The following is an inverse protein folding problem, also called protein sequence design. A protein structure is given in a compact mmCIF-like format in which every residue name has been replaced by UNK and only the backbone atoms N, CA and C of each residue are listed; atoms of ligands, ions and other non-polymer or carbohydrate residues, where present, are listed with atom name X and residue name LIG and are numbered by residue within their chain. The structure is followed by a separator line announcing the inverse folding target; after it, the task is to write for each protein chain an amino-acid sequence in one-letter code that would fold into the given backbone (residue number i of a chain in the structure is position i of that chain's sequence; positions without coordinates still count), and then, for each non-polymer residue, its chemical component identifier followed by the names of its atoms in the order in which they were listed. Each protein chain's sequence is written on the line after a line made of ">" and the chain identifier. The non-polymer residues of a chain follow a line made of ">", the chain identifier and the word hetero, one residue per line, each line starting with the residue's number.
data_IF_748289904212
#
_entry.id   IF_748289904212
#
_cell.length_a   1.000
_cell.length_b   1.000
_cell.length_c   1.000
_cell.angle_alpha   90.00
_cell.angle_beta   90.00
_cell.angle_gamma   90.00
#
_symmetry.space_group_name_H-M   'P 1'
#
loop_
_entity.id
_entity.type
_entity.pdbx_description
1 polymer ?
#
# COMPACT_ATOMS: atom_id res chain seq x y z
N UNK A 1 -27.62 -5.40 4.25
CA UNK A 1 -28.09 -6.40 3.29
C UNK A 1 -27.75 -5.78 2.03
N UNK A 2 -28.17 -4.62 1.27
CA UNK A 2 -27.82 -4.33 0.29
C UNK A 2 -26.37 -3.33 -0.23
N UNK A 3 -25.13 -3.42 0.72
CA UNK A 3 -23.51 -3.05 0.11
C UNK A 3 -23.25 -4.77 0.37
N UNK A 4 -23.50 -5.22 1.07
CA UNK A 4 -23.16 -6.94 0.99
C UNK A 4 -23.14 -7.38 -0.07
N UNK A 5 -24.51 -7.26 -0.93
CA UNK A 5 -24.76 -7.79 -2.44
C UNK A 5 -23.94 -7.65 -3.46
N UNK A 6 -23.99 -5.78 -3.41
CA UNK A 6 -23.09 -4.87 -4.17
C UNK A 6 -21.23 -5.22 -3.82
N UNK A 7 -21.12 -5.18 -2.70
CA UNK A 7 -19.62 -5.59 -2.76
C UNK A 7 -19.27 -7.37 -3.04
N UNK A 8 -20.04 -8.12 -2.68
CA UNK A 8 -19.74 -9.53 -3.53
C UNK A 8 -19.62 -9.49 -5.19
N UNK A 9 -20.77 -8.71 -5.55
CA UNK A 9 -20.66 -8.52 -7.18
C UNK A 9 -19.83 -7.81 -7.91
N UNK A 10 -19.22 -6.36 -7.01
CA UNK A 10 -18.03 -5.58 -7.32
C UNK A 10 -16.66 -6.50 -7.45
N UNK A 11 -16.49 -7.49 -6.35
CA UNK A 11 -15.24 -7.98 -5.73
C UNK A 11 -15.31 -9.62 -7.25
N UNK A 12 -16.44 -9.63 -7.80
CA UNK A 12 -16.57 -10.65 -8.95
C UNK A 12 -16.32 -9.89 -10.35
N UNK A 13 -16.22 -9.05 -10.10
CA UNK A 13 -16.28 -8.41 -11.96
C UNK A 13 -15.78 -7.03 -12.00
N UNK A 14 -14.96 -6.76 -10.83
CA UNK A 14 -14.26 -5.21 -11.12
C UNK A 14 -13.17 -5.61 -10.64
N UNK A 15 -12.03 -5.40 -11.39
CA UNK A 15 -10.41 -5.17 -10.64
C UNK A 15 -10.27 -3.92 -9.79
N UNK A 16 -9.22 -4.53 -9.08
CA UNK A 16 -8.92 -3.59 -7.62
C UNK A 16 -8.95 -2.04 -7.66
N UNK A 17 -8.50 -1.77 -8.86
CA UNK A 17 -8.05 -0.28 -8.77
C UNK A 17 -10.13 0.34 -9.51
N UNK A 18 -10.74 -0.33 -9.83
CA UNK A 18 -12.10 0.17 -10.36
C UNK A 18 -12.69 -0.23 -9.05
N UNK A 19 -12.61 -1.37 -7.91
CA UNK A 19 -13.05 -1.52 -6.87
C UNK A 19 -13.32 -0.07 -5.47
N UNK A 20 -11.81 0.36 -5.89
CA UNK A 20 -11.48 1.13 -4.67
C UNK A 20 -12.33 2.80 -5.51
N UNK A 21 -12.17 2.72 -6.80
CA UNK A 21 -13.03 4.27 -7.13
C UNK A 21 -14.52 4.28 -6.92
N UNK A 22 -15.10 2.89 -7.41
CA UNK A 22 -16.91 2.63 -6.86
C UNK A 22 -16.76 3.22 -5.24
N UNK A 23 -15.62 2.69 -4.44
CA UNK A 23 -15.98 2.40 -3.08
C UNK A 23 -15.59 3.88 -2.81
N UNK A 24 -14.72 4.56 -2.59
CA UNK A 24 -14.77 6.31 -2.57
C UNK A 24 -15.21 6.73 -3.00
N UNK A 25 -15.69 6.99 -4.15
CA UNK A 25 -17.70 7.35 -4.58
C UNK A 25 -18.41 7.64 -3.57
N UNK A 26 -18.70 6.34 -3.55
CA UNK A 26 -19.68 5.72 -2.68
C UNK A 26 -19.60 6.31 -1.39
N UNK A 27 -18.51 6.59 -0.36
CA UNK A 27 -18.18 6.85 0.75
C UNK A 27 -18.41 8.34 0.52
N UNK A 28 -17.96 8.94 -0.51
CA UNK A 28 -18.04 10.49 -0.52
C UNK A 28 -19.59 10.81 -0.73
N UNK A 29 -20.19 10.13 -1.49
CA UNK A 29 -21.57 10.59 -1.90
C UNK A 29 -22.19 10.36 -0.34
N UNK A 30 -22.28 9.09 0.41
CA UNK A 30 -22.90 9.14 1.75
C UNK A 30 -22.28 10.16 2.54
N UNK A 31 -20.93 10.59 2.43
CA UNK A 31 -20.29 11.64 3.57
C UNK A 31 -21.13 12.92 2.94
N UNK A 32 -21.49 13.31 1.93
CA UNK A 32 -21.96 14.80 1.18
C UNK A 32 -23.38 14.44 1.62
N UNK A 33 -24.23 13.44 1.90
CA UNK A 33 -25.58 13.00 2.15
C UNK A 33 -25.94 13.47 3.76
N UNK A 34 -24.74 13.05 4.70
CA UNK A 34 -24.92 13.38 5.95
C UNK A 34 -24.72 15.11 6.63
N UNK A 35 -24.08 15.57 5.16
CA UNK A 35 -24.42 17.25 5.72
C UNK A 35 -25.57 17.67 5.43
N UNK A 36 -26.81 17.17 4.42
CA UNK A 36 -27.41 17.34 3.84
C UNK A 36 -28.78 17.70 4.86
N UNK A 37 -28.68 16.39 5.83
CA UNK A 37 -29.78 15.96 6.62
C UNK A 37 -30.09 16.26 8.18
N UNK A 38 -31.27 16.39 8.64
CA UNK A 38 -31.44 16.91 9.81
C UNK A 38 -31.51 15.59 10.84
N UNK A 39 -31.49 14.68 10.97
CA UNK A 39 -31.85 13.52 11.58
C UNK A 39 -30.40 12.97 11.50
N UNK A 40 -29.27 13.03 12.14
CA UNK A 40 -28.37 12.13 12.74
C UNK A 40 -27.95 10.50 12.85
N UNK A 41 -28.71 10.13 13.64
CA UNK A 41 -28.92 9.02 14.49
C UNK A 41 -28.94 7.83 13.24
N UNK A 42 -29.79 7.52 12.81
CA UNK A 42 -29.92 6.47 11.41
C UNK A 42 -28.83 6.60 10.38
N UNK A 43 -28.40 8.05 10.46
CA UNK A 43 -27.42 8.06 9.30
C UNK A 43 -26.03 7.86 9.97
N UNK A 44 -25.50 8.01 10.83
CA UNK A 44 -24.46 7.61 11.66
C UNK A 44 -24.24 6.47 11.69
N UNK A 45 -25.49 5.34 11.54
CA UNK A 45 -25.40 3.74 11.67
C UNK A 45 -24.86 3.41 10.18
N UNK A 46 -25.76 4.21 8.96
CA UNK A 46 -25.76 3.67 7.71
C UNK A 46 -24.13 4.09 7.63
N UNK A 47 -23.44 5.21 7.72
CA UNK A 47 -21.94 5.27 7.45
C UNK A 47 -21.26 4.13 8.36
N UNK A 48 -21.22 3.67 9.14
CA UNK A 48 -20.49 2.83 10.14
C UNK A 48 -20.43 1.39 9.00
N UNK A 49 -21.75 1.15 8.39
CA UNK A 49 -22.07 -0.11 8.25
C UNK A 49 -21.54 -0.54 6.70
N UNK A 50 -22.00 1.12 5.99
CA UNK A 50 -20.85 1.01 4.64
C UNK A 50 -19.31 0.90 4.49
N UNK A 51 -18.84 2.22 5.52
CA UNK A 51 -17.82 2.19 6.09
C UNK A 51 -17.12 0.26 6.00
N UNK A 52 -17.50 -0.38 7.14
CA UNK A 52 -17.23 -1.93 7.34
C UNK A 52 -17.77 -2.97 6.23
N UNK A 53 -18.65 -2.27 5.56
CA UNK A 53 -19.26 -3.72 4.47
C UNK A 53 -17.89 -3.34 3.08
N UNK A 54 -17.61 -2.33 3.13
CA UNK A 54 -16.71 -2.02 1.98
C UNK A 54 -15.34 -2.06 2.20
N UNK A 55 -14.64 -1.49 3.32
CA UNK A 55 -13.42 -1.63 3.50
C UNK A 55 -12.88 -3.33 4.55
N UNK A 56 -13.40 -2.80 5.20
CA UNK A 56 -13.20 -3.81 6.66
C UNK A 56 -13.12 -5.43 5.77
N UNK A 57 -14.63 -5.86 5.17
CA UNK A 57 -14.62 -7.01 5.02
C UNK A 57 -13.97 -7.27 3.67
N UNK A 58 -13.14 -6.61 2.94
CA UNK A 58 -12.83 -6.24 1.30
C UNK A 58 -11.27 -6.35 1.37
N UNK A 59 -10.42 -5.41 2.31
CA UNK A 59 -9.24 -4.83 2.50
C UNK A 59 -8.35 -6.12 1.97
N UNK A 60 -8.76 -7.21 2.81
CA UNK A 60 -7.99 -8.57 2.85
C UNK A 60 -8.18 -9.39 1.03
N UNK A 61 -9.14 -9.02 0.96
CA UNK A 61 -9.49 -9.90 -0.38
C UNK A 61 -8.49 -8.94 -1.67
N UNK A 62 -9.25 -7.31 -1.89
CA UNK A 62 -8.50 -6.65 -2.45
C UNK A 62 -7.01 -6.63 -2.70
N UNK A 63 -6.22 -6.52 -1.21
CA UNK A 63 -4.41 -6.80 -1.60
C UNK A 63 -4.33 -8.56 -1.91
N UNK A 64 -5.01 -9.20 -1.94
CA UNK A 64 -4.42 -10.57 -2.29
C UNK A 64 -5.30 -10.56 -4.42
N UNK A 65 -6.49 -9.88 -4.45
CA UNK A 65 -6.32 -9.85 -5.72
C UNK A 65 -5.14 -9.85 -6.72
N UNK A 66 -5.16 -10.66 -7.81
CA UNK A 66 -4.55 -10.23 -9.13
C UNK A 66 -3.84 -9.00 -9.48
N UNK A 67 -4.72 -8.37 -9.61
CA UNK A 67 -4.52 -6.77 -9.53
C UNK A 67 -4.82 -5.84 -8.58
N UNK A 68 -4.02 -6.53 -7.59
CA UNK A 68 -4.25 -5.57 -5.94
C UNK A 68 -2.67 -4.84 -5.89
N UNK A 69 -2.81 -4.96 -4.26
CA UNK A 69 -1.55 -4.32 -3.87
C UNK A 69 -0.16 -4.46 -4.08
N UNK A 70 0.04 -5.92 -4.51
CA UNK A 70 1.13 -6.27 -4.87
C UNK A 70 1.32 -5.98 -6.25
N UNK A 71 0.44 -6.40 -7.49
CA UNK A 71 0.48 -5.88 -8.80
C UNK A 71 0.55 -4.16 -8.97
N UNK A 72 0.47 -3.54 -8.16
CA UNK A 72 0.40 -1.93 -8.29
C UNK A 72 1.77 -1.69 -7.91
N UNK A 73 2.52 -2.27 -7.04
CA UNK A 73 3.96 -1.90 -6.40
C UNK A 73 4.51 -2.26 -7.53
N UNK A 74 4.57 -3.16 -8.41
CA UNK A 74 5.29 -4.29 -9.15
C UNK A 74 5.21 -3.00 -10.56
N UNK A 75 4.09 -2.56 -10.78
CA UNK A 75 3.73 -2.02 -11.72
C UNK A 75 3.87 -0.48 -11.85
N UNK A 76 4.69 0.32 -10.71
CA UNK A 76 4.64 1.29 -10.30
C UNK A 76 3.05 2.01 -10.14
N UNK A 77 2.03 1.68 -9.81
CA UNK A 77 0.78 2.40 -9.62
C UNK A 77 0.65 3.11 -8.50
N UNK A 78 1.17 4.27 -8.65
CA UNK A 78 1.14 5.50 -7.25
C UNK A 78 0.02 5.57 -7.01
N UNK A 79 -0.70 6.09 -8.60
CA UNK A 79 -1.96 6.78 -8.04
C UNK A 79 -3.32 5.45 -7.26
N UNK A 80 -3.15 4.56 -7.92
CA UNK A 80 -4.23 3.84 -7.12
C UNK A 80 -3.34 2.85 -5.69
N UNK A 81 -2.22 2.97 -5.35
CA UNK A 81 -2.10 3.02 -3.86
C UNK A 81 -1.92 3.99 -3.38
N UNK A 82 -2.63 5.22 -3.93
CA UNK A 82 -2.87 6.56 -3.05
C UNK A 82 -4.32 6.10 -2.09
N UNK A 83 -4.99 5.60 -3.54
CA UNK A 83 -6.65 5.28 -3.49
C UNK A 83 -6.58 4.25 -2.43
N UNK A 84 -5.73 3.31 -2.40
CA UNK A 84 -5.70 2.13 -1.48
C UNK A 84 -5.76 2.84 -0.04
N UNK A 85 -4.51 3.13 0.18
CA UNK A 85 -3.86 4.03 1.52
C UNK A 85 -5.16 5.21 2.11
N UNK A 86 -5.59 5.97 0.89
CA UNK A 86 -6.32 7.12 1.97
C UNK A 86 -7.80 6.34 1.65
N UNK A 87 -8.71 4.99 1.36
CA UNK A 87 -9.52 4.16 1.92
C UNK A 87 -9.30 3.58 3.43
N UNK A 88 -7.97 2.62 3.12
CA UNK A 88 -7.69 2.02 4.25
C UNK A 88 -7.19 2.81 5.26
N UNK A 89 -6.93 4.02 5.04
CA UNK A 89 -6.48 5.17 6.88
C UNK A 89 -7.79 5.16 7.04
N UNK A 90 -9.17 5.53 6.90
CA UNK A 90 -10.08 5.17 7.62
C UNK A 90 -10.50 4.06 8.69
N UNK A 91 -9.56 2.96 8.37
CA UNK A 91 -9.41 2.02 9.30
C UNK A 91 -8.35 1.60 9.95
N UNK A 92 -7.24 2.38 10.30
CA UNK A 92 -5.98 2.02 10.68
C UNK A 92 -5.28 0.67 11.06
N UNK A 93 -6.37 -0.63 11.38
CA UNK A 93 -6.21 -2.10 11.24
C UNK A 93 -5.88 -2.44 10.27
N UNK A 94 -6.62 -1.32 8.69
CA UNK A 94 -6.61 -1.95 7.89
C UNK A 94 -5.22 -2.03 6.92
N UNK A 95 -4.05 -1.26 7.17
CA UNK A 95 -3.15 -0.53 6.97
C UNK A 95 -1.79 -1.49 7.26
N UNK A 96 -1.78 -2.34 7.88
CA UNK A 96 -1.15 -3.34 7.87
C UNK A 96 -0.90 -4.43 7.03
N UNK A 97 -2.14 -4.98 6.03
CA UNK A 97 -2.83 -5.09 4.83
C UNK A 97 -1.45 -5.04 3.55
N UNK A 98 -1.35 -3.68 3.47
CA UNK A 98 -0.81 -3.04 2.43
C UNK A 98 0.72 -2.71 2.87
N UNK A 99 1.16 -2.67 4.49
CA UNK A 99 2.74 -2.99 5.04
C UNK A 99 3.32 -4.27 4.65
N UNK A 100 2.42 -5.30 5.20
CA UNK A 100 2.82 -6.68 4.89
C UNK A 100 3.08 -7.07 3.54
N UNK A 101 2.64 -6.56 2.16
CA UNK A 101 3.35 -6.66 0.50
C UNK A 101 4.22 -5.95 0.16
N UNK A 102 4.31 -4.62 0.90
CA UNK A 102 5.39 -3.47 0.29
C UNK A 102 6.80 -4.29 1.27
N UNK A 103 6.93 -5.07 2.24
CA UNK A 103 7.51 -5.43 2.96
C UNK A 103 8.58 -6.56 1.97
N UNK A 104 8.12 -7.17 1.78
CA UNK A 104 8.55 -8.68 0.68
C UNK A 104 8.67 -8.07 -0.94
N UNK A 105 8.33 -6.85 -1.43
CA UNK A 105 8.32 -6.51 -2.34
C UNK A 105 10.00 -5.32 -2.53
N UNK A 106 9.77 -4.96 -1.08
CA UNK A 106 11.13 -3.92 -1.24
C UNK A 106 12.41 -4.93 -0.80
N UNK A 107 12.12 -6.33 0.07
CA UNK A 107 13.02 -7.45 0.01
C UNK A 107 13.78 -7.70 -1.33
N UNK A 108 12.48 -8.00 -2.30
CA UNK A 108 12.63 -8.81 -3.57
C UNK A 108 13.79 -7.70 -4.22
N UNK A 109 13.13 -6.28 -4.48
CA UNK A 109 14.07 -5.25 -5.15
C UNK A 109 15.51 -5.09 -4.67
N UNK A 110 15.87 -5.04 -3.34
CA UNK A 110 17.42 -5.19 -2.49
C UNK A 110 18.22 -6.45 -2.72
N UNK A 111 17.07 -7.50 -3.04
CA UNK A 111 17.63 -8.86 -3.48
C UNK A 111 18.44 -8.40 -4.50
N UNK A 112 17.86 -8.41 -5.42
CA UNK A 112 18.47 -8.12 -6.64
C UNK A 112 19.60 -7.14 -7.14
N UNK A 113 19.77 -6.18 -6.46
CA UNK A 113 20.75 -5.17 -6.03
C UNK A 113 22.33 -6.41 -5.41
N UNK A 114 21.64 -7.12 -4.23
CA UNK A 114 22.47 -7.28 -3.57
C UNK A 114 23.32 -8.85 -4.05
N UNK A 115 22.13 -9.46 -4.58
CA UNK A 115 22.75 -10.86 -5.39
C UNK A 115 23.56 -10.86 -6.49
N UNK A 116 23.69 -9.56 -7.25
CA UNK A 116 23.81 -9.20 -8.79
C UNK A 116 25.65 -9.31 -8.31
N UNK A 117 26.04 -10.83 -8.96
CA UNK A 117 27.47 -11.10 -8.84
C UNK A 117 28.44 -9.71 -9.75
N UNK A 118 28.10 -9.00 -10.45
CA UNK A 118 28.90 -8.01 -11.32
C UNK A 118 28.81 -6.27 -10.11
N UNK A 119 28.09 -6.50 -8.92
CA UNK A 119 28.18 -5.56 -8.07
C UNK A 119 29.12 -5.95 -6.86
N UNK A 120 29.80 -7.01 -7.18
CA UNK A 120 30.70 -7.26 -6.52
C UNK A 120 31.93 -6.95 -6.73
N UNK A 121 32.31 -6.38 -7.98
CA UNK A 121 33.51 -5.48 -8.21
C UNK A 121 33.77 -4.13 -8.24
N UNK A 122 32.10 -3.71 -8.90
CA UNK A 122 31.89 -2.63 -8.84
C UNK A 122 31.12 -1.77 -7.48
N UNK A 123 32.04 -1.33 -6.10
CA UNK A 123 31.39 -1.27 -4.89
C UNK A 123 30.30 0.53 -4.82
N UNK A 124 31.44 1.17 -5.79
CA UNK A 124 30.27 2.51 -6.21
C UNK A 124 29.15 2.47 -6.83
N UNK A 125 28.74 1.66 -7.85
CA UNK A 125 27.53 1.24 -8.58
C UNK A 125 26.31 0.82 -7.54
N UNK A 126 27.33 -0.51 -6.86
CA UNK A 126 26.81 -0.94 -5.74
C UNK A 126 26.12 0.14 -5.00
N UNK A 127 27.16 0.91 -4.19
CA UNK A 127 25.96 1.91 -3.76
C UNK A 127 25.38 3.06 -4.07
N UNK A 128 25.63 2.88 -4.90
CA UNK A 128 24.29 4.27 -6.03
C UNK A 128 23.16 3.90 -5.77
N UNK A 129 23.18 2.45 -6.30
CA UNK A 129 22.21 1.61 -6.87
C UNK A 129 21.20 1.11 -5.42
N UNK A 130 21.59 1.29 -4.22
CA UNK A 130 21.13 0.88 -3.25
C UNK A 130 20.20 2.69 -2.72
N UNK A 131 20.89 3.34 -2.77
CA UNK A 131 20.65 4.82 -2.76
C UNK A 131 19.80 5.31 -3.84
N UNK A 132 19.51 5.29 -4.86
CA UNK A 132 18.84 4.79 -5.73
C UNK A 132 17.33 4.54 -5.55
N UNK A 133 17.49 3.64 -5.37
CA UNK A 133 16.20 2.47 -4.85
C UNK A 133 15.56 2.88 -3.50
N UNK A 134 16.61 3.68 -2.14
CA UNK A 134 16.59 3.74 -1.15
C UNK A 134 15.45 5.26 -1.70
N UNK A 135 16.06 5.81 -2.30
CA UNK A 135 15.16 7.22 -2.85
C UNK A 135 13.68 7.34 -3.40
N UNK A 136 14.06 6.23 -3.80
CA UNK A 136 12.45 5.91 -4.81
C UNK A 136 11.89 5.36 -4.17
N UNK A 137 11.94 4.25 -2.86
CA UNK A 137 11.25 3.91 -2.04
C UNK A 137 10.56 5.20 -1.49
N UNK A 138 11.34 6.32 -0.55
CA UNK A 138 11.46 7.73 0.27
C UNK A 138 10.27 8.06 -0.73
N UNK A 139 10.20 8.34 -1.92
CA UNK A 139 9.32 9.29 -2.71
C UNK A 139 8.13 8.66 -2.65
N UNK A 140 8.37 7.16 -3.10
CA UNK A 140 6.98 6.22 -2.90
C UNK A 140 6.19 6.44 -1.52
N UNK A 141 6.82 6.75 -0.30
CA UNK A 141 6.10 6.42 1.12
C UNK A 141 5.71 7.87 1.18
N UNK A 142 6.69 8.89 1.30
CA UNK A 142 5.76 10.31 0.82
C UNK A 142 4.58 10.75 0.04
N UNK A 143 4.88 10.02 -1.42
CA UNK A 143 4.11 10.42 -2.07
C UNK A 143 2.36 9.78 -1.74
N UNK A 144 2.50 8.02 -1.81
CA UNK A 144 1.28 7.40 -2.14
C UNK A 144 0.95 7.31 -0.81
N UNK A 145 1.34 7.53 0.57
CA UNK A 145 1.33 6.89 2.11
C UNK A 145 1.59 8.16 2.97
N UNK A 146 1.69 9.49 2.52
CA UNK A 146 1.33 10.68 3.59
C UNK A 146 2.21 10.58 4.71
N UNK A 147 3.67 9.94 4.28
CA UNK A 147 4.66 9.56 4.98
C UNK A 147 3.98 8.80 6.59
N UNK A 148 3.40 8.11 6.34
CA UNK A 148 2.59 7.39 7.39
C UNK A 148 4.07 6.12 7.76
N UNK A 149 3.73 6.47 9.27
CA UNK A 149 5.31 6.21 10.34
C UNK A 149 4.76 4.34 10.16
N UNK A 150 4.01 3.81 10.08
CA UNK A 150 4.23 2.30 9.92
C UNK A 150 4.81 2.17 8.44
N UNK A 151 4.38 2.55 7.46
CA UNK A 151 5.25 2.51 5.71
C UNK A 151 6.55 2.76 6.10
N UNK A 152 6.84 3.79 6.56
CA UNK A 152 8.33 4.10 7.09
C UNK A 152 8.98 2.65 7.39
N UNK A 153 8.49 2.52 8.63
CA UNK A 153 9.02 1.54 9.51
C UNK A 153 8.99 0.02 8.65
N UNK A 154 7.70 -0.36 7.80
CA UNK A 154 7.91 -1.21 6.67
C UNK A 154 8.82 -1.24 5.38
N UNK A 155 9.13 -0.02 4.93
CA UNK A 155 10.59 0.39 4.40
C UNK A 155 11.57 0.14 4.80
N UNK A 156 12.29 0.60 6.24
CA UNK A 156 13.49 0.47 6.99
C UNK A 156 13.54 -0.88 7.18
N UNK A 157 12.48 -1.73 7.77
CA UNK A 157 12.97 -3.04 8.11
C UNK A 157 13.20 -4.02 6.30
N UNK A 158 11.90 -3.56 5.52
CA UNK A 158 12.41 -4.33 4.33
C UNK A 158 13.84 -4.11 3.63
N UNK A 159 13.99 -3.23 3.67
CA UNK A 159 16.16 -2.51 3.35
C UNK A 159 16.80 -3.65 4.41
N UNK A 160 16.83 -3.32 5.62
CA UNK A 160 17.59 -3.40 6.89
C UNK A 160 17.82 -5.28 6.21
N UNK A 161 16.45 -6.35 6.54
CA UNK A 161 16.55 -7.26 6.46
C UNK A 161 17.24 -8.14 5.28
N UNK A 162 17.47 -7.22 4.45
CA UNK A 162 18.74 -7.59 3.09
C UNK A 162 20.06 -6.81 3.72
N UNK A 163 20.36 -6.10 3.43
CA UNK A 163 21.60 -5.21 4.08
C UNK A 163 22.49 -5.44 4.57
N UNK A 164 21.62 -5.72 6.06
CA UNK A 164 22.13 -6.27 7.05
C UNK A 164 22.87 -7.84 7.07
N UNK A 165 22.44 -8.57 6.36
CA UNK A 165 22.93 -9.33 5.78
C UNK A 165 24.02 -9.68 5.34
N UNK A 166 24.42 -8.47 4.43
CA UNK A 166 25.37 -8.16 3.02
C UNK A 166 26.73 -7.50 3.75
N UNK A 167 27.67 -8.94 4.08
CA UNK A 167 28.84 -8.39 4.60
C UNK A 167 29.87 -7.47 4.02
N UNK A 168 29.01 -6.98 2.53
CA UNK A 168 30.03 -5.88 1.24
C UNK A 168 29.14 -4.67 2.14
N UNK A 169 27.90 -4.62 2.28
CA UNK A 169 27.70 -3.11 2.54
C UNK A 169 27.83 -1.81 3.27
N UNK A 170 28.55 -3.31 4.70
CA UNK A 170 29.11 -1.91 5.71
C UNK A 170 30.51 -1.71 5.13
N UNK A 171 31.09 -2.51 4.39
CA UNK A 171 32.84 -2.38 3.81
C UNK A 171 32.69 -1.26 2.64
N UNK A 172 31.43 -1.66 1.90
CA UNK A 172 31.55 -0.53 1.11
C UNK A 172 30.91 0.94 1.32
N UNK A 173 29.96 0.87 2.59
CA UNK A 173 29.73 2.04 2.96
C UNK A 173 30.94 3.01 3.23
N UNK A 174 32.63 2.55 3.73
CA UNK A 174 32.60 2.78 4.67
C UNK A 174 34.06 3.35 3.88
N UNK A 175 33.94 2.91 2.63
CA UNK A 175 34.75 3.38 1.60
C UNK A 175 34.86 4.88 1.01
#
# INVERSE_FOLDING_TARGET
>A
EYYRSKVTGWLASLSCPQFLEEADRRLQDEERRLNQYLDRSSEQELRVVTQRELILNTAQKLVEMESGCQAMFVNSKHDELSLMYRLFRREAKMLPHMTNVMEPYIEQRCSKIVDDQQMIDEPAKYVEQVLELKSELDSMVAQCFDNDSGFQKARNKGLENILNKDTRCAKYLAL
#
